data_IF_476651204783
#
_entry.id   IF_476651204783
#
_cell.length_a   1.000
_cell.length_b   1.000
_cell.length_c   1.000
_cell.angle_alpha   90.00
_cell.angle_beta   90.00
_cell.angle_gamma   90.00
#
_symmetry.space_group_name_H-M   'P 1'
#
loop_
_entity.id
_entity.type
_entity.pdbx_description
1 polymer ?
#
# COMPACT_ATOMS: atom_id res chain seq x y z
N UNK A 1 5.29 -10.81 6.23
CA UNK A 1 6.01 -9.66 5.02
C UNK A 1 4.15 -10.36 4.02
N UNK A 2 3.93 -8.89 3.30
CA UNK A 2 3.10 -9.14 2.00
C UNK A 2 3.57 -10.34 1.14
N UNK A 3 2.39 -10.63 0.88
CA UNK A 3 2.86 -12.22 -0.05
C UNK A 3 2.31 -11.32 -1.62
N UNK A 4 3.24 -11.95 -2.88
CA UNK A 4 2.85 -11.85 -4.02
C UNK A 4 1.41 -11.98 -4.42
N UNK A 5 0.59 -12.68 -3.98
CA UNK A 5 -0.82 -12.99 -3.92
C UNK A 5 -1.44 -12.05 -3.40
N UNK A 6 -1.18 -11.77 -2.45
CA UNK A 6 -1.86 -10.53 -1.93
C UNK A 6 -1.67 -9.19 -2.16
N UNK A 7 -1.08 -8.97 -3.30
CA UNK A 7 -0.48 -7.82 -4.34
C UNK A 7 -1.49 -7.73 -5.49
N UNK A 8 -1.49 -9.04 -5.90
CA UNK A 8 -2.11 -9.56 -7.28
C UNK A 8 -4.04 -9.35 -7.51
N UNK A 9 -4.29 -9.66 -5.96
CA UNK A 9 -5.68 -9.35 -5.79
C UNK A 9 -6.14 -7.99 -5.16
N UNK A 10 -5.07 -6.94 -4.68
CA UNK A 10 -5.26 -6.00 -4.71
C UNK A 10 -4.91 -5.02 -6.12
N UNK A 11 -4.70 -5.62 -6.98
CA UNK A 11 -4.56 -5.08 -8.43
C UNK A 11 -5.70 -5.27 -8.91
N UNK A 12 -6.34 -6.49 -8.96
CA UNK A 12 -7.56 -7.30 -9.57
C UNK A 12 -8.76 -6.38 -9.18
N UNK A 13 -9.28 -6.05 -7.62
CA UNK A 13 -9.76 -5.27 -6.90
C UNK A 13 -9.87 -3.99 -7.77
N UNK A 14 -8.47 -3.02 -7.93
CA UNK A 14 -8.37 -2.18 -8.33
C UNK A 14 -8.88 -1.83 -9.76
N UNK A 15 -8.88 -2.14 -10.67
CA UNK A 15 -8.93 -3.40 -11.78
C UNK A 15 -10.55 -2.79 -11.98
N UNK A 16 -11.44 -3.59 -11.19
CA UNK A 16 -12.91 -3.44 -10.88
C UNK A 16 -13.28 -2.29 -10.67
N UNK A 17 -12.53 -1.78 -9.97
CA UNK A 17 -13.27 -0.62 -8.69
C UNK A 17 -12.99 0.64 -9.82
N UNK A 18 -11.72 0.70 -10.20
CA UNK A 18 -11.23 2.17 -11.72
C UNK A 18 -10.96 1.66 -12.84
N UNK A 19 -11.66 0.68 -13.35
CA UNK A 19 -11.02 -0.11 -14.58
C UNK A 19 -10.80 1.09 -15.77
N UNK A 20 -10.99 2.41 -15.66
CA UNK A 20 -10.31 3.44 -17.16
C UNK A 20 -10.00 4.34 -16.35
N UNK A 21 -9.28 4.59 -15.31
CA UNK A 21 -8.75 5.37 -14.64
C UNK A 21 -7.25 4.79 -14.12
N UNK A 22 -6.52 4.02 -14.94
CA UNK A 22 -5.07 3.70 -14.65
C UNK A 22 -4.24 4.76 -13.37
N UNK A 23 -4.01 6.00 -13.66
CA UNK A 23 -3.80 6.54 -12.28
C UNK A 23 -4.43 6.30 -10.82
N UNK A 24 -5.57 6.66 -10.98
CA UNK A 24 -6.25 6.17 -9.84
C UNK A 24 -5.60 4.75 -9.35
N UNK A 25 -5.82 3.94 -10.13
CA UNK A 25 -5.72 2.63 -9.56
C UNK A 25 -4.09 2.54 -8.89
N UNK A 26 -3.44 3.24 -9.31
CA UNK A 26 -2.02 3.24 -9.05
C UNK A 26 -1.76 3.64 -7.83
N UNK A 27 -2.47 4.31 -7.59
CA UNK A 27 -2.73 5.18 -6.14
C UNK A 27 -3.26 4.79 -4.80
N UNK A 28 -4.03 3.78 -5.25
CA UNK A 28 -5.10 2.87 -4.42
C UNK A 28 -4.46 2.12 -4.39
N UNK A 29 -3.96 1.22 -5.51
CA UNK A 29 -3.09 0.14 -5.13
C UNK A 29 -2.15 0.39 -3.79
N UNK A 30 -1.10 1.32 -4.48
CA UNK A 30 0.16 1.40 -3.04
C UNK A 30 -0.87 1.94 -1.72
N UNK A 31 -1.51 2.27 -2.01
CA UNK A 31 -2.47 3.16 -0.30
C UNK A 31 -2.65 1.28 0.37
N UNK A 32 -3.78 0.89 -0.50
CA UNK A 32 -3.69 -0.69 0.45
C UNK A 32 -2.49 -1.43 0.53
N UNK A 33 -1.60 -1.67 -0.28
CA UNK A 33 -0.08 -2.26 0.17
C UNK A 33 0.12 -1.59 1.63
N UNK A 34 0.49 -0.23 1.25
CA UNK A 34 1.04 0.37 2.90
C UNK A 34 -0.07 0.15 4.01
N UNK A 35 -1.26 -0.06 3.61
CA UNK A 35 -2.55 -0.49 4.72
C UNK A 35 -2.36 -1.88 5.51
N UNK A 36 -2.53 -2.72 4.37
CA UNK A 36 -2.04 -4.35 4.61
C UNK A 36 -0.60 -3.78 5.52
N UNK A 37 0.79 -3.66 4.87
CA UNK A 37 2.06 -3.55 5.80
C UNK A 37 1.65 -3.04 7.06
N UNK A 38 1.05 -2.45 7.12
CA UNK A 38 0.57 -1.44 8.47
C UNK A 38 -0.03 -2.49 9.78
N UNK A 39 -1.17 -3.41 8.97
CA UNK A 39 -1.88 -4.31 9.40
C UNK A 39 -1.21 -5.77 10.11
N UNK A 40 -0.33 -6.13 9.12
CA UNK A 40 0.71 -6.93 9.42
C UNK A 40 1.30 -7.24 10.49
N UNK A 41 1.75 -5.22 10.79
CA UNK A 41 3.14 -4.97 11.52
C UNK A 41 2.00 -5.02 13.15
N UNK A 42 0.94 -5.15 12.98
CA UNK A 42 -0.28 -4.31 14.08
C UNK A 42 -0.22 -3.05 14.47
N UNK A 43 0.36 -2.15 13.41
CA UNK A 43 0.45 -0.95 13.96
C UNK A 43 -0.85 -0.16 13.27
N UNK A 44 -1.45 1.32 13.63
CA UNK A 44 -2.01 2.54 12.74
C UNK A 44 -1.52 2.32 11.64
N UNK A 45 -2.22 3.06 10.56
CA UNK A 45 -1.49 3.23 9.03
C UNK A 45 -0.92 4.84 9.29
N UNK A 46 -1.30 5.58 9.96
CA UNK A 46 -0.42 6.96 10.43
C UNK A 46 0.83 6.52 10.54
N UNK A 47 1.24 5.48 11.75
CA UNK A 47 2.15 5.26 12.35
C UNK A 47 3.31 4.66 11.38
N UNK A 48 2.89 3.94 10.72
CA UNK A 48 3.53 2.99 9.87
C UNK A 48 4.05 3.98 8.57
N UNK A 49 3.36 5.14 8.18
CA UNK A 49 3.68 6.61 7.24
C UNK A 49 4.98 6.86 8.14
N UNK A 50 4.60 7.30 9.37
CA UNK A 50 5.74 8.01 10.36
C UNK A 50 7.15 6.95 10.22
N UNK A 51 6.73 5.95 10.35
CA UNK A 51 7.91 5.14 10.15
C UNK A 51 8.44 5.03 9.28
N UNK A 52 7.96 4.66 8.39
CA UNK A 52 8.53 5.08 6.13
C UNK A 52 8.86 6.09 6.51
N UNK A 53 8.54 7.01 6.56
CA UNK A 53 9.10 8.84 6.58
C UNK A 53 10.60 8.67 7.05
N UNK A 54 10.85 8.16 8.85
CA UNK A 54 11.91 8.39 9.28
C UNK A 54 12.95 7.38 8.49
N UNK A 55 12.49 5.94 8.18
CA UNK A 55 13.47 5.40 7.46
C UNK A 55 13.72 5.95 6.21
N UNK A 56 13.33 6.62 5.44
CA UNK A 56 13.58 7.93 4.13
C UNK A 56 14.62 8.80 4.69
N UNK A 57 14.03 9.57 5.65
CA UNK A 57 14.99 10.43 5.93
C UNK A 57 16.19 10.06 6.70
N UNK A 58 16.98 8.69 6.83
CA UNK A 58 18.00 8.51 7.50
C UNK A 58 18.78 7.76 6.33
N UNK A 59 18.40 7.95 4.72
CA UNK A 59 18.83 7.75 3.66
C UNK A 59 19.65 8.38 2.84
N UNK A 60 18.90 10.25 3.59
CA UNK A 60 19.65 11.59 2.77
C UNK A 60 20.84 11.75 3.58
#
# INVERSE_FOLDING_TARGET
MLTERDVEQIKKEMEHEFPNDMALQQVHIARKILAKEAELKGISYFDYINQLSKDLNLVQ
#
